data_IF_501320044747
#
_entry.id   IF_501320044747
#
_cell.length_a   1.000
_cell.length_b   1.000
_cell.length_c   1.000
_cell.angle_alpha   90.00
_cell.angle_beta   90.00
_cell.angle_gamma   90.00
#
_symmetry.space_group_name_H-M   'P 1'
#
loop_
_entity.id
_entity.type
_entity.pdbx_description
1 polymer ?
#
# COMPACT_ATOMS: atom_id res chain seq x y z
N UNK A 1 7.83 -2.32 12.01
CA UNK A 1 7.14 -1.17 11.40
C UNK A 1 5.43 -0.80 12.55
N UNK A 2 5.79 0.31 13.28
CA UNK A 2 4.26 0.58 13.71
C UNK A 2 3.43 1.54 12.92
N UNK A 3 2.64 1.05 12.06
CA UNK A 3 2.61 1.80 10.64
C UNK A 3 0.76 2.26 10.87
N UNK A 4 0.21 1.89 12.01
CA UNK A 4 -1.19 2.08 12.74
C UNK A 4 -0.66 3.43 13.27
N UNK A 5 0.52 3.90 13.30
CA UNK A 5 0.74 5.84 13.60
C UNK A 5 0.73 6.67 12.45
N UNK A 6 0.39 5.67 11.20
CA UNK A 6 -0.67 6.54 9.64
C UNK A 6 -2.10 7.18 10.18
N UNK A 7 -2.80 6.40 11.36
CA UNK A 7 -4.07 6.99 11.77
C UNK A 7 -3.71 8.38 12.74
N UNK A 8 -2.51 8.51 13.19
CA UNK A 8 -2.71 9.86 13.65
C UNK A 8 -2.27 11.39 12.28
N UNK A 9 -2.37 10.96 11.35
CA UNK A 9 -2.29 11.63 10.72
C UNK A 9 -3.70 12.22 10.57
N UNK A 10 -3.89 13.63 10.09
CA UNK A 10 -4.95 14.31 9.80
C UNK A 10 -5.86 14.09 8.65
N UNK A 11 -5.08 13.53 7.71
CA UNK A 11 -5.52 12.95 6.12
C UNK A 11 -6.34 11.50 5.86
N UNK A 12 -6.16 10.95 7.82
CA UNK A 12 -6.57 9.60 7.53
C UNK A 12 -8.03 9.78 8.33
N UNK A 13 -8.00 10.68 9.07
CA UNK A 13 -9.40 10.43 9.84
C UNK A 13 -10.31 11.60 10.13
N UNK A 14 -9.70 13.03 9.67
CA UNK A 14 -11.07 14.20 9.81
C UNK A 14 -11.47 14.26 8.42
N UNK A 15 -12.74 14.77 8.81
CA UNK A 15 -13.93 14.98 7.66
C UNK A 15 -13.06 16.40 7.10
N UNK A 16 -12.20 15.81 5.93
CA UNK A 16 -11.96 17.04 5.10
C UNK A 16 -13.21 17.53 3.78
N UNK A 17 -12.16 18.72 3.13
CA UNK A 17 -13.08 19.04 1.53
C UNK A 17 -13.50 17.84 0.97
N UNK A 18 -14.47 17.89 0.42
CA UNK A 18 -14.82 16.67 -0.87
C UNK A 18 -13.68 16.53 -1.63
N UNK A 19 -13.12 17.32 -2.25
CA UNK A 19 -11.76 17.51 -3.07
C UNK A 19 -10.53 16.04 -2.06
N UNK A 20 -10.47 15.64 -1.58
CA UNK A 20 -10.01 14.75 -0.81
C UNK A 20 -10.47 12.95 -0.67
N UNK A 21 -11.87 13.19 -1.12
CA UNK A 21 -12.69 11.94 -1.12
C UNK A 21 -12.84 11.24 -0.06
N UNK A 22 -13.79 10.23 0.06
CA UNK A 22 -14.21 9.71 1.35
C UNK A 22 -13.23 9.45 2.35
N UNK A 23 -13.48 9.55 3.67
CA UNK A 23 -12.19 9.00 4.60
C UNK A 23 -12.04 7.48 4.59
N UNK A 24 -13.29 6.82 4.51
CA UNK A 24 -13.88 5.34 4.72
C UNK A 24 -12.36 4.54 3.58
N UNK A 25 -12.01 5.35 2.91
CA UNK A 25 -11.43 4.90 1.98
C UNK A 25 -9.58 5.63 2.13
N UNK A 26 -9.64 6.96 2.28
CA UNK A 26 -8.15 7.44 3.00
C UNK A 26 -7.18 6.89 4.32
N UNK A 27 -8.23 6.64 5.43
CA UNK A 27 -7.91 5.93 6.25
C UNK A 27 -6.99 4.90 5.74
N UNK A 28 -7.44 3.97 5.23
CA UNK A 28 -6.91 2.67 5.07
C UNK A 28 -5.61 3.00 3.86
N UNK A 29 -5.59 3.78 3.09
CA UNK A 29 -4.97 3.93 2.50
C UNK A 29 -3.58 4.34 2.87
N UNK A 30 -4.07 5.15 3.55
CA UNK A 30 -2.78 5.69 4.29
C UNK A 30 -1.54 4.83 5.12
N UNK A 31 -2.60 4.24 5.70
CA UNK A 31 -1.72 3.08 6.43
C UNK A 31 -1.39 1.89 5.23
N UNK A 32 -1.88 1.59 4.47
CA UNK A 32 -1.39 0.70 3.34
C UNK A 32 0.16 1.12 2.49
N UNK A 33 -0.01 2.61 2.32
CA UNK A 33 1.26 3.16 1.46
C UNK A 33 2.33 3.33 2.49
N UNK A 34 1.73 3.50 3.81
CA UNK A 34 3.01 3.97 5.02
C UNK A 34 3.45 2.45 5.18
N UNK A 35 3.15 1.28 5.30
CA UNK A 35 3.25 -0.11 5.23
C UNK A 35 4.14 -0.59 4.04
N UNK A 36 3.29 -0.07 3.03
CA UNK A 36 4.29 -0.51 1.39
C UNK A 36 5.86 0.43 1.63
N UNK A 37 5.74 2.00 1.90
CA UNK A 37 6.85 2.37 2.11
C UNK A 37 7.71 1.58 3.00
N UNK A 38 7.28 1.26 4.41
CA UNK A 38 8.18 0.39 5.06
C UNK A 38 8.76 -1.00 4.35
N UNK A 39 7.91 -1.83 4.03
CA UNK A 39 8.29 -2.95 3.43
C UNK A 39 9.39 -2.29 2.16
N UNK A 40 9.38 -1.09 1.35
CA UNK A 40 10.46 -1.39 0.22
C UNK A 40 11.88 -0.98 1.01
N UNK A 41 11.56 -0.17 2.19
CA UNK A 41 12.92 -0.07 2.97
C UNK A 41 13.47 -1.20 3.67
N UNK A 42 13.03 -2.07 3.82
CA UNK A 42 12.95 -3.99 4.48
C UNK A 42 12.38 -3.98 5.74
N UNK A 43 11.77 -3.37 5.92
CA UNK A 43 10.86 -4.01 7.22
C UNK A 43 10.07 -5.68 7.19
N UNK A 44 10.12 -6.30 8.17
CA UNK A 44 9.53 -7.62 7.89
C UNK A 44 8.37 -7.57 8.98
N UNK A 45 8.43 -7.05 9.71
CA UNK A 45 7.21 -7.15 10.22
C UNK A 45 6.83 -5.49 10.59
N UNK A 46 5.20 -5.93 10.47
CA UNK A 46 4.27 -4.96 10.83
C UNK A 46 3.27 -5.31 11.39
N UNK A 47 3.09 -3.67 12.49
CA UNK A 47 1.46 -3.54 12.82
C UNK A 47 0.84 -2.47 12.30
N UNK A 48 -0.60 -3.60 12.06
CA UNK A 48 -1.24 -2.56 11.16
C UNK A 48 -3.08 -3.06 12.04
N UNK A 49 -3.85 -1.96 11.77
CA UNK A 49 -5.19 -1.80 12.36
C UNK A 49 -6.29 -2.37 11.73
N UNK A 50 -6.29 -1.40 10.60
CA UNK A 50 -7.49 -1.61 9.71
C UNK A 50 -7.79 -3.09 9.04
N UNK A 51 -8.85 -3.09 8.81
CA UNK A 51 -8.47 -5.18 8.17
C UNK A 51 -8.49 -4.98 6.66
N UNK A 52 -8.80 -3.63 5.88
CA UNK A 52 -8.50 -3.66 4.47
C UNK A 52 -7.03 -3.30 4.16
N UNK A 53 -6.71 -2.59 4.95
CA UNK A 53 -5.04 -2.44 4.74
C UNK A 53 -4.13 -3.61 4.76
N UNK A 54 -4.99 -4.59 5.77
CA UNK A 54 -3.76 -5.58 6.01
C UNK A 54 -4.24 -6.58 4.61
N UNK A 55 -4.97 -6.85 4.41
CA UNK A 55 -6.01 -7.58 3.19
C UNK A 55 -5.18 -7.18 1.93
N UNK A 56 -4.85 -5.71 1.85
CA UNK A 56 -3.92 -4.96 0.52
C UNK A 56 -3.06 -5.72 0.57
N UNK A 57 -1.95 -5.26 1.60
CA UNK A 57 -0.81 -5.85 2.08
C UNK A 57 -0.35 -6.75 1.83
N UNK A 58 -1.38 -7.82 2.37
CA UNK A 58 -1.10 -9.02 2.09
C UNK A 58 -0.71 -9.34 0.42
N UNK A 59 -2.15 -8.69 -0.09
CA UNK A 59 -1.86 -9.25 -1.79
C UNK A 59 -0.43 -8.42 -2.23
N UNK A 60 -0.23 -7.72 -2.36
CA UNK A 60 0.56 -6.12 -2.53
C UNK A 60 1.75 -7.65 -2.30
N UNK A 61 1.96 -8.35 -1.01
CA UNK A 61 3.13 -8.59 -0.43
C UNK A 61 3.23 -10.37 -1.66
N UNK A 62 2.19 -11.02 -1.66
CA UNK A 62 1.89 -11.92 -2.49
C UNK A 62 2.19 -11.97 -3.81
N UNK A 63 2.16 -11.06 -4.19
CA UNK A 63 2.15 -10.73 -5.97
C UNK A 63 3.88 -10.46 -5.90
N UNK A 64 4.28 -9.60 -5.14
CA UNK A 64 5.89 -9.46 -5.17
C UNK A 64 6.93 -10.58 -4.61
N UNK A 65 6.20 -11.93 -4.15
CA UNK A 65 6.90 -13.02 -3.83
C UNK A 65 6.38 -14.42 -5.02
N UNK A 66 5.36 -13.97 -5.55
CA UNK A 66 4.84 -15.05 -6.35
C UNK A 66 5.41 -14.49 -8.09
N UNK A 67 6.15 -13.37 -8.38
CA UNK A 67 6.31 -13.21 -9.48
C UNK A 67 6.90 -14.23 -10.52
N UNK A 68 6.68 -14.94 -11.40
CA UNK A 68 7.69 -15.01 -12.19
C UNK A 68 8.34 -14.57 -12.80
N UNK A 69 10.03 -14.67 -13.24
CA UNK A 69 10.92 -14.43 -14.30
C UNK A 69 10.46 -13.88 -15.15
N UNK A 70 9.89 -12.37 -15.37
CA UNK A 70 9.53 -11.65 -16.44
C UNK A 70 10.26 -12.32 -17.54
N UNK A 71 9.30 -12.06 -18.98
CA UNK A 71 10.19 -12.47 -19.90
C UNK A 71 11.07 -11.02 -20.15
N UNK A 72 12.44 -10.92 -20.41
CA UNK A 72 13.74 -9.87 -20.69
C UNK A 72 13.01 -8.76 -21.45
N UNK A 73 11.97 -9.10 -22.59
CA UNK A 73 11.34 -8.38 -23.44
C UNK A 73 10.05 -7.55 -22.84
N UNK A 74 9.38 -7.88 -21.96
CA UNK A 74 8.22 -7.35 -21.34
C UNK A 74 9.26 -6.29 -19.91
N UNK A 75 10.18 -6.55 -19.40
CA UNK A 75 10.73 -5.55 -18.75
C UNK A 75 11.56 -4.49 -19.42
N UNK A 76 11.68 -4.46 -20.63
CA UNK A 76 12.35 -3.04 -21.51
C UNK A 76 11.06 -2.03 -21.25
N UNK A 77 10.29 -2.17 -21.14
CA UNK A 77 8.74 -0.98 -21.05
C UNK A 77 7.73 -1.42 -19.79
N UNK A 78 8.86 -1.45 -18.64
CA UNK A 78 7.93 -1.33 -17.47
C UNK A 78 7.13 -0.30 -17.40
N UNK A 79 7.34 0.85 -17.78
CA UNK A 79 7.06 2.28 -17.56
C UNK A 79 5.78 1.93 -18.06
N UNK A 80 5.34 1.04 -19.35
CA UNK A 80 4.39 1.01 -20.27
C UNK A 80 3.68 -0.22 -19.64
N UNK A 81 3.86 -0.84 -18.80
CA UNK A 81 3.39 -2.37 -18.61
C UNK A 81 2.28 -2.12 -18.00
N UNK A 82 0.59 -2.51 -18.80
CA UNK A 82 -0.24 -3.00 -17.69
C UNK A 82 -0.60 -4.10 -16.71
N UNK A 83 -0.18 -3.67 -15.63
CA UNK A 83 -1.20 -4.73 -14.79
C UNK A 83 -2.39 -5.07 -14.90
N UNK A 84 -2.39 -6.02 -15.27
CA UNK A 84 -3.64 -7.18 -15.14
C UNK A 84 -4.19 -7.93 -14.15
#
# INVERSE_FOLDING_TARGET
AGVTNAWAAREAWIKMDPFWGPREIRGPAWETITGLTALLAGADYFMMMHPFSIKTMKEIIKNLLEGSPGKIEDIYDWVSAKLE
#
